data_IF_121055417123
#
_entry.id   IF_121055417123
#
_cell.length_a   1.000
_cell.length_b   1.000
_cell.length_c   1.000
_cell.angle_alpha   90.00
_cell.angle_beta   90.00
_cell.angle_gamma   90.00
#
_symmetry.space_group_name_H-M   'P 1'
#
loop_
_entity.id
_entity.type
_entity.pdbx_description
1 polymer ?
#
# COMPACT_ATOMS: atom_id res chain seq x y z
N UNK A 1 -0.61 2.03 1.89
CA UNK A 1 -1.27 2.82 2.49
C UNK A 1 -2.40 2.41 3.30
N UNK A 2 -2.87 3.77 4.12
CA UNK A 2 -3.90 3.54 5.20
C UNK A 2 -4.40 4.66 5.33
N UNK A 3 -5.71 4.48 5.92
CA UNK A 3 -6.51 5.42 6.26
C UNK A 3 -6.51 6.71 7.62
N UNK A 4 -5.81 7.92 7.27
CA UNK A 4 -5.34 8.46 8.40
C UNK A 4 -6.47 8.60 9.90
N UNK A 5 -7.85 8.98 9.01
CA UNK A 5 -9.12 9.32 9.38
C UNK A 5 -9.30 8.42 10.95
N UNK A 6 -8.88 7.32 10.44
CA UNK A 6 -9.15 6.49 11.91
C UNK A 6 -8.46 6.96 13.00
N UNK A 7 -7.52 7.47 13.08
CA UNK A 7 -6.46 7.77 14.12
C UNK A 7 -6.48 9.17 14.21
N UNK A 8 -6.63 9.99 13.20
CA UNK A 8 -6.79 11.60 13.63
C UNK A 8 -8.06 11.88 12.78
N UNK A 9 -9.41 12.41 13.38
CA UNK A 9 -10.24 12.65 13.20
C UNK A 9 -9.64 14.04 12.17
N UNK A 10 -10.53 13.94 10.90
CA UNK A 10 -10.41 15.50 10.06
C UNK A 10 -11.89 15.18 8.83
N UNK A 11 -12.20 16.30 8.91
CA UNK A 11 -13.27 17.09 7.95
C UNK A 11 -12.25 17.18 6.71
N UNK A 12 -11.28 17.15 6.27
CA UNK A 12 -10.11 17.38 5.32
C UNK A 12 -10.75 16.03 4.23
N UNK A 13 -11.20 16.73 2.98
CA UNK A 13 -11.44 15.44 2.18
C UNK A 13 -10.37 15.08 1.38
N UNK A 14 -9.27 15.72 1.37
CA UNK A 14 -7.86 15.35 0.69
C UNK A 14 -6.69 15.12 1.96
N UNK A 15 -5.50 14.16 1.32
CA UNK A 15 -4.21 13.67 2.22
C UNK A 15 -4.38 12.84 3.65
N UNK A 16 -5.33 12.20 3.63
CA UNK A 16 -5.95 11.26 4.67
C UNK A 16 -5.25 9.98 4.91
N UNK A 17 -4.11 10.22 3.51
CA UNK A 17 -3.30 8.39 3.23
C UNK A 17 -2.10 8.87 4.10
N UNK A 18 -1.48 7.60 4.39
CA UNK A 18 0.03 7.89 4.79
C UNK A 18 0.69 6.37 4.28
N UNK A 19 1.71 5.94 4.07
CA UNK A 19 2.11 4.50 4.46
C UNK A 19 3.11 4.59 5.09
N UNK A 20 3.61 3.32 5.62
CA UNK A 20 4.22 2.32 6.73
C UNK A 20 5.37 1.73 6.08
N UNK A 21 6.53 2.32 6.43
CA UNK A 21 7.91 1.53 5.33
C UNK A 21 8.16 0.38 6.71
N UNK A 22 7.80 -0.81 6.35
CA UNK A 22 8.92 -2.20 6.75
C UNK A 22 9.68 -2.46 6.10
N UNK A 23 11.17 -2.54 6.50
CA UNK A 23 12.49 -3.32 6.12
C UNK A 23 12.56 -4.37 7.08
N UNK A 24 12.75 -5.84 6.39
CA UNK A 24 12.74 -6.82 6.99
C UNK A 24 14.14 -7.50 6.15
N UNK A 25 15.38 -7.86 7.12
CA UNK A 25 16.22 -8.63 6.41
C UNK A 25 15.71 -10.69 6.54
N UNK A 26 15.72 -10.77 5.69
CA UNK A 26 15.11 -12.17 4.98
C UNK A 26 16.25 -12.82 5.43
N UNK A 27 17.03 -14.00 5.90
CA UNK A 27 17.96 -14.22 5.56
C UNK A 27 16.86 -15.67 4.58
N UNK A 28 18.19 -16.91 3.95
CA UNK A 28 17.96 -17.52 2.67
C UNK A 28 17.27 -18.79 3.59
N UNK A 29 16.87 -18.68 4.53
CA UNK A 29 16.86 -20.30 5.40
C UNK A 29 15.57 -19.74 6.79
N UNK A 30 14.95 -18.73 6.13
CA UNK A 30 13.52 -18.25 7.18
C UNK A 30 12.64 -18.37 6.41
N UNK A 31 11.62 -18.76 7.44
CA UNK A 31 10.14 -19.80 7.52
C UNK A 31 9.65 -18.42 7.13
N UNK A 32 8.30 -18.67 6.43
CA UNK A 32 7.00 -18.05 6.11
C UNK A 32 6.67 -17.48 7.62
N UNK A 33 6.47 -18.47 8.62
CA UNK A 33 5.92 -18.14 10.16
C UNK A 33 7.25 -17.21 10.93
N UNK A 34 8.35 -17.27 10.44
CA UNK A 34 9.11 -16.18 11.16
C UNK A 34 8.65 -15.19 10.69
N UNK A 35 9.03 -14.82 9.25
CA UNK A 35 8.62 -13.23 8.18
C UNK A 35 7.34 -12.74 8.95
N UNK A 36 6.00 -14.06 8.70
CA UNK A 36 4.71 -13.20 9.19
C UNK A 36 4.89 -12.68 10.54
N UNK A 37 5.23 -13.43 11.82
CA UNK A 37 5.17 -12.89 12.88
C UNK A 37 6.36 -11.36 13.06
N UNK A 38 7.19 -11.36 12.35
CA UNK A 38 7.84 -10.38 12.53
C UNK A 38 7.55 -8.91 12.10
N UNK A 39 6.94 -9.13 10.57
CA UNK A 39 5.65 -8.57 9.90
C UNK A 39 4.52 -8.02 10.73
N UNK A 40 3.93 -9.25 11.66
CA UNK A 40 3.20 -8.76 12.59
C UNK A 40 3.54 -7.83 14.11
N UNK A 41 4.67 -8.16 14.32
CA UNK A 41 5.31 -6.71 15.44
C UNK A 41 5.54 -5.83 14.87
N UNK A 42 6.05 -5.92 13.46
CA UNK A 42 6.45 -4.36 12.86
C UNK A 42 5.37 -3.40 12.77
N UNK A 43 3.81 -4.17 12.40
CA UNK A 43 2.48 -3.43 12.27
C UNK A 43 1.85 -3.31 13.47
N UNK A 44 2.36 -3.76 15.15
CA UNK A 44 1.85 -3.57 15.97
C UNK A 44 1.30 -2.29 16.29
N UNK A 45 -0.26 -2.00 17.05
CA UNK A 45 -1.28 -0.68 16.83
C UNK A 45 -0.68 0.44 17.25
N UNK A 46 0.47 -0.09 18.24
CA UNK A 46 0.81 1.26 18.98
C UNK A 46 2.33 2.43 18.38
N UNK A 47 3.05 0.88 18.27
CA UNK A 47 4.22 1.56 16.87
C UNK A 47 3.54 2.30 16.10
N UNK A 48 2.55 1.91 15.03
CA UNK A 48 2.01 2.26 13.96
C UNK A 48 1.24 3.60 14.24
N UNK A 49 0.68 4.11 15.30
CA UNK A 49 0.18 5.63 15.69
C UNK A 49 1.11 6.72 16.33
N UNK A 50 1.88 5.84 16.87
CA UNK A 50 3.52 6.55 17.05
C UNK A 50 4.47 7.07 15.87
N UNK A 51 4.34 6.12 14.92
CA UNK A 51 4.91 6.44 13.43
C UNK A 51 4.35 7.31 12.78
N UNK A 52 3.45 7.15 12.41
CA UNK A 52 1.99 8.21 11.89
C UNK A 52 2.11 9.74 11.96
N UNK A 53 1.94 9.54 13.83
CA UNK A 53 2.01 11.16 14.37
C UNK A 53 3.55 11.75 14.00
N UNK A 54 4.96 11.03 14.41
CA UNK A 54 6.02 11.46 14.14
C UNK A 54 6.01 12.07 12.53
N UNK A 55 5.84 11.14 11.70
CA UNK A 55 5.56 11.54 10.09
C UNK A 55 5.15 12.66 9.95
N UNK A 56 3.75 12.77 10.43
CA UNK A 56 2.78 13.81 10.12
C UNK A 56 3.25 15.28 10.55
N UNK A 57 3.99 15.50 11.93
CA UNK A 57 4.74 16.29 12.76
C UNK A 57 5.71 16.51 12.22
N UNK A 58 6.68 15.79 11.59
CA UNK A 58 7.78 16.43 10.74
C UNK A 58 7.08 16.91 9.23
N UNK A 59 6.23 16.67 8.55
CA UNK A 59 5.62 16.71 7.37
C UNK A 59 5.21 18.64 7.70
N UNK A 60 4.35 18.84 9.04
CA UNK A 60 3.53 19.90 9.48
C UNK A 60 4.97 21.26 9.69
N UNK A 61 5.99 20.42 10.77
CA UNK A 61 7.25 21.74 10.74
C UNK A 61 7.35 21.70 9.14
N UNK A 62 7.61 20.96 8.44
CA UNK A 62 8.27 21.33 6.80
C UNK A 62 7.52 22.50 6.30
N UNK A 63 6.23 22.24 6.02
CA UNK A 63 5.03 23.06 5.79
C UNK A 63 5.17 24.38 6.58
N UNK A 64 5.36 24.58 8.07
CA UNK A 64 5.18 25.48 8.38
C UNK A 64 6.16 26.66 8.66
N UNK A 65 7.66 26.15 7.75
CA UNK A 65 9.17 26.49 7.90
C UNK A 65 8.57 27.74 7.07
N UNK A 66 9.23 29.09 7.68
CA UNK A 66 9.04 30.44 6.88
C UNK A 66 9.98 30.34 5.93
N UNK A 67 11.34 30.49 5.92
CA UNK A 67 12.38 30.06 4.78
C UNK A 67 11.88 28.79 3.82
N UNK A 68 11.25 27.71 4.39
CA UNK A 68 10.67 27.10 3.36
C UNK A 68 9.66 27.29 2.16
N UNK A 69 8.39 28.30 2.66
CA UNK A 69 7.30 28.85 2.23
C UNK A 69 8.13 29.79 0.99
N UNK A 70 9.32 30.61 1.48
CA UNK A 70 10.05 31.62 0.90
C UNK A 70 10.53 31.05 -0.60
N UNK A 71 10.67 29.76 -0.73
CA UNK A 71 11.11 28.67 -1.62
C UNK A 71 10.78 29.35 -2.85
N UNK A 72 10.85 29.11 -4.11
CA UNK A 72 10.27 28.75 -5.37
C UNK A 72 9.67 27.32 -5.40
N UNK A 73 8.71 27.12 -6.30
CA UNK A 73 8.08 26.07 -6.56
C UNK A 73 8.99 25.26 -6.83
N UNK A 74 9.64 25.77 -8.28
CA UNK A 74 10.52 25.11 -8.96
C UNK A 74 11.34 24.70 -8.35
N UNK A 75 11.94 25.08 -7.65
CA UNK A 75 13.34 24.81 -6.51
C UNK A 75 13.05 23.53 -5.41
N UNK A 76 11.68 23.58 -4.91
CA UNK A 76 11.08 22.94 -4.29
C UNK A 76 10.58 21.34 -5.26
N UNK A 77 10.04 21.27 -6.08
CA UNK A 77 9.97 20.46 -7.07
C UNK A 77 11.39 19.67 -7.31
N UNK A 78 12.31 20.46 -7.73
CA UNK A 78 13.68 19.64 -8.02
C UNK A 78 14.21 19.04 -6.38
N UNK A 79 14.30 19.78 -5.08
CA UNK A 79 14.46 18.89 -4.55
C UNK A 79 13.47 17.76 -3.95
N UNK A 80 11.92 17.89 -3.98
CA UNK A 80 11.02 16.81 -3.94
C UNK A 80 11.42 15.14 -4.83
N UNK A 81 11.70 15.98 -5.92
CA UNK A 81 11.83 14.55 -7.19
C UNK A 81 12.98 14.09 -6.82
N UNK A 82 14.17 15.01 -6.21
CA UNK A 82 15.41 14.03 -5.93
C UNK A 82 14.99 13.26 -4.29
N UNK A 83 13.97 13.66 -3.64
CA UNK A 83 13.97 13.12 -2.38
C UNK A 83 12.98 11.50 -3.02
N UNK A 84 12.05 11.63 -3.34
CA UNK A 84 11.49 10.73 -4.70
C UNK A 84 12.22 9.55 -4.81
N UNK A 85 13.28 10.30 -5.79
CA UNK A 85 14.26 8.97 -6.30
C UNK A 85 15.08 8.24 -5.68
N UNK A 86 15.45 8.99 -4.26
CA UNK A 86 16.22 8.60 -3.70
C UNK A 86 15.37 7.47 -2.62
N UNK A 87 14.49 7.98 -1.72
CA UNK A 87 13.73 6.86 -1.12
C UNK A 87 13.11 5.97 -1.46
N UNK A 88 12.85 6.11 -2.86
CA UNK A 88 12.09 5.04 -3.46
C UNK A 88 12.80 3.91 -3.92
N UNK A 89 14.16 4.34 -3.77
CA UNK A 89 14.83 2.81 -3.75
C UNK A 89 15.52 2.55 -3.05
N UNK A 90 14.79 2.72 -1.82
CA UNK A 90 14.64 1.61 -0.82
C UNK A 90 13.18 0.44 -0.52
N UNK A 91 12.36 0.69 -1.30
CA UNK A 91 10.94 0.40 -1.14
C UNK A 91 10.65 -0.89 -2.54
N UNK A 92 10.99 -2.74 -1.95
CA UNK A 92 11.10 -3.18 -2.96
C UNK A 92 9.52 -3.30 -3.48
N UNK A 93 7.87 -3.22 -2.52
CA UNK A 93 7.48 -3.56 -2.90
C UNK A 93 6.09 -2.74 -2.52
N UNK A 94 5.17 -2.58 -2.70
CA UNK A 94 4.23 -1.58 -2.10
C UNK A 94 2.61 -2.55 -1.52
N UNK A 95 2.27 -2.55 -0.94
CA UNK A 95 0.63 -3.31 -0.43
C UNK A 95 -0.20 -2.05 0.07
N UNK A 96 -1.16 -2.51 -0.44
CA UNK A 96 -2.72 -1.27 -0.15
C UNK A 96 -3.64 -2.41 0.01
N UNK A 97 -4.34 -2.15 1.06
CA UNK A 97 -5.61 -2.94 1.68
C UNK A 97 -6.98 -1.66 1.80
N UNK A 98 -7.79 -1.95 1.00
CA UNK A 98 -8.73 -1.21 1.21
C UNK A 98 -9.88 -1.79 2.52
N UNK A 99 -9.52 -3.16 2.73
CA UNK A 99 -10.28 -3.59 3.28
C UNK A 99 -11.85 -4.34 3.14
N UNK A 100 -13.04 -4.53 3.89
CA UNK A 100 -14.18 -4.93 3.60
C UNK A 100 -15.05 -3.83 2.78
N UNK A 101 -15.58 -3.66 1.35
CA UNK A 101 -16.32 -3.10 0.91
C UNK A 101 -17.92 -3.25 1.35
N UNK A 102 -18.33 -2.19 1.65
CA UNK A 102 -20.13 -2.22 1.71
C UNK A 102 -21.08 -2.01 0.72
N UNK A 103 -21.68 -2.33 0.47
CA UNK A 103 -22.95 -1.51 -0.67
C UNK A 103 -24.23 -1.61 -0.08
N UNK A 104 -25.30 -0.60 -0.48
CA UNK A 104 -26.22 -0.66 0.12
C UNK A 104 -26.79 -1.64 -0.77
N UNK A 105 -27.88 -2.84 0.14
CA UNK A 105 -28.51 -3.96 -0.46
C UNK A 105 -29.10 -4.03 -1.80
N UNK A 106 -29.38 -2.45 -2.37
CA UNK A 106 -30.27 -2.51 -3.87
C UNK A 106 -29.61 -2.48 -4.73
N UNK A 107 -27.75 -2.41 -4.46
CA UNK A 107 -26.64 -2.63 -5.75
C UNK A 107 -26.32 -4.10 -5.41
N UNK A 108 -26.13 -4.69 -4.69
CA UNK A 108 -25.96 -6.39 -4.36
C UNK A 108 -26.18 -6.79 -5.40
N UNK A 109 -27.51 -7.15 -6.12
CA UNK A 109 -27.88 -8.00 -7.33
C UNK A 109 -26.98 -7.80 -8.53
N UNK A 110 -26.79 -6.96 -8.53
CA UNK A 110 -25.94 -6.30 -10.04
C UNK A 110 -25.07 -6.29 -9.63
N UNK A 111 -23.65 -5.87 -8.87
CA UNK A 111 -22.35 -5.68 -8.12
C UNK A 111 -22.07 -7.10 -7.58
N UNK A 112 -21.10 -8.60 -8.30
CA UNK A 112 -20.70 -9.82 -8.03
C UNK A 112 -19.09 -9.20 -6.98
N UNK A 113 -18.18 -8.23 -7.77
CA UNK A 113 -17.23 -8.38 -7.51
C UNK A 113 -16.43 -6.86 -7.25
N UNK A 114 -15.89 -6.52 -6.34
CA UNK A 114 -14.88 -5.41 -7.19
C UNK A 114 -13.47 -5.67 -7.21
N UNK A 115 -12.67 -5.06 -7.84
CA UNK A 115 -11.26 -4.75 -7.91
C UNK A 115 -10.26 -3.50 -7.57
N UNK A 116 -9.46 -3.27 -6.93
CA UNK A 116 -8.41 -2.32 -6.74
C UNK A 116 -7.58 -2.64 -7.22
N UNK A 117 -6.90 -1.41 -8.23
CA UNK A 117 -5.15 -1.13 -8.61
C UNK A 117 -4.90 0.14 -8.28
N UNK A 118 -3.77 -0.11 -8.25
CA UNK A 118 -2.70 1.73 -8.33
C UNK A 118 -1.70 1.39 -8.83
N UNK A 119 -1.27 1.94 -9.74
CA UNK A 119 0.17 1.75 -10.46
C UNK A 119 1.25 2.55 -9.60
N UNK A 120 2.55 1.81 -9.31
CA UNK A 120 3.62 2.39 -8.81
C UNK A 120 4.77 2.16 -9.66
N UNK A 121 6.06 3.15 -9.54
CA UNK A 121 6.87 2.25 -10.24
C UNK A 121 7.47 0.76 -8.97
N UNK A 122 6.86 0.39 -8.52
CA UNK A 122 7.06 -0.80 -8.01
C UNK A 122 6.26 -1.37 -8.60
N UNK A 123 6.62 -3.39 -8.05
CA UNK A 123 5.31 -4.38 -7.75
C UNK A 123 4.58 -3.95 -6.41
N UNK A 124 2.89 -3.56 -7.12
CA UNK A 124 2.11 -3.25 -6.08
C UNK A 124 1.39 -4.44 -6.20
N UNK A 125 0.57 -4.36 -4.50
CA UNK A 125 -0.41 -5.75 -4.30
C UNK A 125 -1.43 -4.74 -3.49
N UNK A 126 -2.20 -4.68 -4.04
CA UNK A 126 -3.92 -4.26 -3.84
C UNK A 126 -4.65 -5.10 -3.73
N UNK A 127 -5.26 -5.11 -2.41
CA UNK A 127 -6.59 -6.19 -1.33
C UNK A 127 -7.85 -5.24 -1.18
N UNK A 128 -8.77 -5.84 -1.26
CA UNK A 128 -10.15 -5.29 -1.31
C UNK A 128 -10.88 -6.83 -1.20
N UNK A 129 -12.26 -6.91 -0.30
CA UNK A 129 -13.10 -7.92 -0.28
C UNK A 129 -14.49 -7.22 -0.17
N UNK A 130 -15.29 -8.14 -0.75
CA UNK A 130 -16.51 -7.99 -0.89
C UNK A 130 -17.67 -9.58 -1.16
N UNK A 131 -18.33 -9.20 0.12
CA UNK A 131 -18.89 -10.54 0.02
C UNK A 131 -18.32 -11.82 0.18
N UNK A 132 -18.11 -12.31 0.16
CA UNK A 132 -16.95 -13.77 0.26
C UNK A 132 -15.72 -14.07 -1.13
N UNK A 133 -15.83 -12.92 -2.03
CA UNK A 133 -14.50 -12.50 -2.29
C UNK A 133 -13.61 -12.01 -1.93
N UNK A 134 -12.34 -12.34 -1.69
CA UNK A 134 -10.91 -11.18 -1.43
C UNK A 134 -10.15 -11.27 -2.92
N UNK A 135 -9.84 -10.10 -3.44
CA UNK A 135 -9.76 -9.53 -4.90
C UNK A 135 -8.26 -9.40 -4.41
N UNK A 136 -7.58 -9.91 -4.84
CA UNK A 136 -5.80 -9.31 -4.65
C UNK A 136 -5.28 -8.71 -6.49
N UNK A 137 -5.26 -7.70 -6.29
CA UNK A 137 -4.59 -7.04 -7.62
C UNK A 137 -2.86 -6.89 -7.52
N UNK A 138 -2.36 -7.60 -8.86
CA UNK A 138 -0.72 -7.40 -8.72
C UNK A 138 -1.00 -6.19 -10.33
N UNK A 139 0.21 -5.27 -10.02
CA UNK A 139 0.38 -4.36 -10.36
C UNK A 139 1.87 -3.97 -10.91
N UNK A 140 2.57 -4.63 -11.81
CA UNK A 140 3.81 -3.86 -12.05
C UNK A 140 4.52 -3.46 -13.35
N UNK A 141 5.45 -2.61 -13.20
CA UNK A 141 6.26 -2.01 -14.62
C UNK A 141 7.35 -3.10 -14.99
N UNK A 142 7.63 -4.18 -14.30
CA UNK A 142 8.60 -5.29 -14.56
C UNK A 142 7.32 -6.60 -15.10
N UNK A 143 7.89 -6.86 -16.58
CA UNK A 143 7.11 -7.84 -17.25
C UNK A 143 7.05 -9.39 -16.75
N UNK A 144 8.42 -9.19 -15.40
CA UNK A 144 7.97 -11.13 -14.96
C UNK A 144 7.01 -11.38 -14.45
N UNK A 145 6.32 -11.84 -14.61
CA UNK A 145 4.85 -12.26 -13.65
C UNK A 145 4.92 -13.48 -12.95
N UNK A 146 6.64 -14.14 -12.96
CA UNK A 146 6.89 -15.06 -12.11
C UNK A 146 6.45 -14.44 -10.21
N UNK A 147 6.49 -13.61 -10.02
CA UNK A 147 6.33 -13.45 -8.35
C UNK A 147 5.02 -13.66 -8.14
N UNK A 148 3.83 -12.90 -9.07
CA UNK A 148 2.38 -13.39 -9.29
C UNK A 148 2.09 -14.54 -9.08
N UNK A 149 2.63 -15.68 -9.64
CA UNK A 149 2.54 -16.84 -9.98
C UNK A 149 3.17 -18.05 -9.22
N UNK A 150 4.27 -17.78 -8.24
CA UNK A 150 4.43 -18.03 -7.17
C UNK A 150 3.42 -17.29 -6.10
N UNK A 151 3.58 -16.60 -5.74
CA UNK A 151 2.20 -15.98 -5.32
C UNK A 151 1.00 -17.09 -4.93
N UNK A 152 0.24 -16.92 -6.32
CA UNK A 152 -0.98 -17.71 -6.54
C UNK A 152 -0.74 -19.48 -6.38
N UNK A 153 0.57 -19.99 -6.61
CA UNK A 153 0.89 -20.98 -6.36
C UNK A 153 1.05 -21.76 -4.66
N UNK A 154 1.45 -20.46 -3.86
CA UNK A 154 1.27 -20.91 -2.56
C UNK A 154 0.05 -21.06 -2.31
N UNK A 155 -0.59 -19.81 -2.36
CA UNK A 155 -2.15 -20.09 -1.71
C UNK A 155 -2.88 -21.36 -2.50
N UNK A 156 -2.66 -21.86 -3.62
CA UNK A 156 -3.45 -22.96 -4.21
C UNK A 156 -2.47 -24.23 -3.40
N UNK A 157 -1.62 -23.99 -2.85
CA UNK A 157 -1.25 -25.33 -1.97
C UNK A 157 -1.83 -25.67 -0.92
N UNK A 158 -2.22 -24.21 -0.44
CA UNK A 158 -2.74 -23.84 1.29
C UNK A 158 -4.03 -24.48 0.45
N UNK A 159 -4.56 -25.38 -0.11
CA UNK A 159 -5.84 -25.00 -0.43
C UNK A 159 -6.85 -24.11 -1.10
N UNK A 160 -6.32 -23.39 -1.26
CA UNK A 160 -6.90 -21.92 -1.20
C UNK A 160 -7.49 -21.26 -2.84
N UNK A 161 -8.87 -21.75 -2.97
CA UNK A 161 -9.38 -21.83 -4.45
C UNK A 161 -9.13 -20.34 -5.19
N UNK A 162 -8.31 -20.47 -6.04
CA UNK A 162 -7.71 -19.22 -6.89
C UNK A 162 -7.93 -19.15 -8.21
N UNK A 163 -9.06 -17.98 -8.85
CA UNK A 163 -8.89 -17.42 -10.05
C UNK A 163 -8.06 -16.63 -9.96
N UNK A 164 -7.37 -16.59 -11.59
CA UNK A 164 -6.23 -15.48 -12.03
C UNK A 164 -7.34 -15.18 -13.59
N UNK A 165 -7.11 -13.40 -13.27
CA UNK A 165 -7.62 -12.91 -14.60
C UNK A 165 -6.38 -11.94 -14.83
N UNK A 166 -6.30 -12.15 -15.78
CA UNK A 166 -5.02 -10.61 -16.25
C UNK A 166 -6.37 -9.60 -17.30
N UNK A 167 -5.82 -8.28 -16.78
CA UNK A 167 -6.76 -7.42 -17.64
C UNK A 167 -5.44 -6.72 -18.07
N UNK A 168 -5.79 -6.85 -19.67
CA UNK A 168 -5.46 -5.41 -20.27
C UNK A 168 -5.38 -4.55 -20.22
N UNK A 169 -5.38 -3.59 -20.32
CA UNK A 169 -5.29 -1.83 -20.47
C UNK A 169 -5.02 -1.96 -21.81
N UNK A 170 -5.72 -1.35 -22.90
CA UNK A 170 -5.62 -1.04 -24.33
C UNK A 170 -4.18 0.41 -23.90
N UNK A 171 -3.25 0.63 -23.97
CA UNK A 171 -2.16 1.84 -23.92
C UNK A 171 -2.84 2.55 -24.68
#
# INVERSE_FOLDING_TARGET
>A
PGNRRKCFPSEAMTNCWSWIETAQTVGENASLEDVVSRMKEAFGKDALREEISCRMNDLVRLEKNPFLRAVPLEIKNLFLMAGTTLGGRSVTAVYSNIGRIRMPEEYERYIKRFGFFASTDKLQLCSCSYGDALVLGFTSKIMNSNICRNFVNILKGQGIACRVEEMDFPG
#
